data_IF_274696041567
#
_entry.id   IF_274696041567
#
_cell.length_a   1.000
_cell.length_b   1.000
_cell.length_c   1.000
_cell.angle_alpha   90.00
_cell.angle_beta   90.00
_cell.angle_gamma   90.00
#
_symmetry.space_group_name_H-M   'P 1'
#
loop_
_entity.id
_entity.type
_entity.pdbx_description
1 polymer ?
#
# COMPACT_ATOMS: atom_id res chain seq x y z
N UNK A 1 5.26 8.10 6.42
CA UNK A 1 4.24 7.26 5.97
C UNK A 1 3.02 7.55 4.71
N UNK A 2 2.26 6.85 4.02
CA UNK A 2 1.66 7.12 3.10
C UNK A 2 0.38 5.68 2.42
N UNK A 3 -0.53 5.91 2.27
CA UNK A 3 -1.79 5.06 1.92
C UNK A 3 -1.74 5.36 0.56
N UNK A 4 -1.43 3.88 0.00
CA UNK A 4 -2.13 4.17 -1.66
C UNK A 4 -2.80 3.21 -1.91
N UNK A 5 -3.76 4.37 -3.09
CA UNK A 5 -5.16 3.19 -3.73
C UNK A 5 -5.48 3.02 -5.11
N UNK A 6 -5.36 1.27 -5.65
CA UNK A 6 -5.41 1.55 -6.54
C UNK A 6 -6.76 1.32 -7.06
N UNK A 7 -7.31 2.43 -8.08
CA UNK A 7 -8.51 2.07 -8.27
C UNK A 7 -8.88 1.72 -9.56
N UNK A 8 -10.17 1.00 -9.58
CA UNK A 8 -10.39 0.60 -11.16
C UNK A 8 -10.52 1.24 -12.13
N UNK A 9 -9.63 1.29 -13.38
CA UNK A 9 -9.74 2.80 -14.26
C UNK A 9 -11.56 2.95 -15.15
N UNK A 10 -12.03 2.25 -14.92
CA UNK A 10 -13.26 2.09 -15.28
C UNK A 10 -14.20 3.33 -14.39
N UNK A 11 -14.13 3.43 -12.99
CA UNK A 11 -14.55 4.58 -12.21
C UNK A 11 -14.16 6.09 -12.57
N UNK A 12 -14.93 6.76 -12.44
CA UNK A 12 -14.97 8.07 -12.04
C UNK A 12 -13.59 8.85 -11.56
N UNK A 13 -12.79 9.83 -11.44
CA UNK A 13 -12.50 10.34 -10.13
C UNK A 13 -12.91 10.34 -9.02
N UNK A 14 -13.69 11.23 -9.00
CA UNK A 14 -14.50 10.89 -7.33
C UNK A 14 -14.68 9.44 -7.01
N UNK A 15 -15.53 8.67 -7.92
CA UNK A 15 -15.78 7.56 -7.63
C UNK A 15 -14.45 7.13 -6.67
N UNK A 16 -12.90 7.52 -7.78
CA UNK A 16 -12.45 6.46 -7.25
C UNK A 16 -11.65 7.02 -5.52
N UNK A 17 -12.12 8.66 -5.25
CA UNK A 17 -12.04 8.47 -3.88
C UNK A 17 -13.07 8.22 -3.05
N UNK A 18 -14.07 8.12 -3.67
CA UNK A 18 -14.78 7.15 -2.35
C UNK A 18 -15.05 5.66 -2.45
N UNK A 19 -14.52 5.11 -3.35
CA UNK A 19 -14.00 3.99 -3.33
C UNK A 19 -12.46 3.34 -2.12
N UNK A 20 -11.67 4.24 -2.18
CA UNK A 20 -10.63 4.85 -1.50
C UNK A 20 -10.99 4.59 0.11
N UNK A 21 -12.17 5.67 0.78
CA UNK A 21 -12.66 6.15 1.59
C UNK A 21 -13.20 4.46 2.18
N UNK A 22 -13.87 3.88 1.27
CA UNK A 22 -14.40 2.24 1.74
C UNK A 22 -13.23 1.31 1.84
N UNK A 23 -12.09 1.50 1.39
CA UNK A 23 -10.52 0.71 1.90
C UNK A 23 -10.32 1.26 3.16
N UNK A 24 -10.72 2.37 3.31
CA UNK A 24 -9.92 2.63 4.37
C UNK A 24 -10.78 2.48 5.83
N UNK A 25 -12.42 2.06 5.50
CA UNK A 25 -12.91 1.29 6.19
C UNK A 25 -12.78 -0.19 6.73
N UNK A 26 -12.44 -0.31 5.76
CA UNK A 26 -11.99 -2.06 5.95
C UNK A 26 -11.10 -2.48 6.41
N UNK A 27 -9.79 -1.60 6.28
CA UNK A 27 -8.68 -1.56 6.77
C UNK A 27 -8.46 -1.69 8.68
N UNK A 28 -9.29 -0.75 8.68
CA UNK A 28 -9.48 -0.56 10.31
C UNK A 28 -10.32 -1.46 10.97
N UNK A 29 -11.18 -2.27 10.20
CA UNK A 29 -12.02 -3.66 10.30
C UNK A 29 -10.70 -4.61 10.31
N UNK A 30 -10.51 -4.98 9.62
CA UNK A 30 -9.05 -5.93 9.34
C UNK A 30 -7.66 -5.64 9.98
N UNK A 31 -7.46 -4.55 10.80
CA UNK A 31 -6.37 -4.32 11.69
C UNK A 31 -7.01 -3.44 12.92
N UNK A 32 -7.85 -3.78 13.78
CA UNK A 32 -8.16 -3.61 15.04
C UNK A 32 -7.31 -2.89 15.99
N UNK A 33 -7.69 -1.89 17.02
CA UNK A 33 -6.52 -1.25 17.58
C UNK A 33 -6.70 -2.29 19.00
N UNK A 34 -5.54 -2.22 19.42
CA UNK A 34 -5.46 -3.10 20.77
C UNK A 34 -6.25 -2.94 21.65
N UNK A 35 -7.02 -1.53 21.89
CA UNK A 35 -8.24 -1.17 23.03
C UNK A 35 -9.03 -2.18 22.89
N UNK A 36 -9.59 -2.36 21.32
CA UNK A 36 -10.89 -3.21 20.40
C UNK A 36 -10.59 -4.33 21.63
N UNK A 37 -9.46 -4.76 21.18
CA UNK A 37 -9.05 -6.57 20.87
C UNK A 37 -9.09 -7.06 22.18
N UNK A 38 -9.24 -6.56 23.42
CA UNK A 38 -8.84 -7.01 24.82
C UNK A 38 -7.67 -7.55 25.09
N UNK A 39 -6.99 -8.00 24.66
CA UNK A 39 -5.80 -9.39 24.30
C UNK A 39 -4.72 -8.34 24.69
N UNK A 40 -4.43 -7.09 24.87
CA UNK A 40 -3.09 -6.16 24.93
C UNK A 40 -2.27 -5.64 23.78
N UNK A 41 -2.31 -6.19 22.80
CA UNK A 41 -1.31 -6.28 21.96
C UNK A 41 -2.23 -6.22 20.45
N UNK A 42 -1.50 -4.89 19.76
CA UNK A 42 -1.78 -4.15 18.20
C UNK A 42 -0.66 -5.21 17.08
N UNK A 43 -1.06 -6.05 16.20
CA UNK A 43 -0.32 -6.22 15.27
C UNK A 43 0.54 -5.19 14.91
N UNK A 44 1.73 -5.65 14.10
CA UNK A 44 2.66 -4.29 13.18
C UNK A 44 2.09 -3.78 12.50
N UNK A 45 1.22 -4.36 11.61
CA UNK A 45 0.42 -3.63 10.62
C UNK A 45 -0.94 -2.86 11.15
N UNK A 46 -1.09 -3.35 11.93
CA UNK A 46 -2.20 -2.53 12.91
C UNK A 46 -1.40 -0.92 12.93
N UNK A 47 -0.29 -1.41 14.07
CA UNK A 47 0.68 -0.19 14.55
C UNK A 47 0.81 1.04 13.45
N UNK A 48 0.67 0.06 12.46
CA UNK A 48 1.62 0.93 11.01
C UNK A 48 -0.08 2.07 10.58
N UNK A 49 -0.83 1.01 10.35
CA UNK A 49 -2.51 1.62 9.87
C UNK A 49 -2.46 2.86 11.37
N UNK A 50 -2.45 2.73 12.58
CA UNK A 50 -2.73 3.62 13.52
C UNK A 50 -1.72 4.61 13.75
N UNK A 51 -0.14 4.57 12.71
CA UNK A 51 0.83 5.76 13.17
C UNK A 51 0.21 6.86 11.69
N UNK A 52 -0.20 5.67 10.43
CA UNK A 52 -0.86 6.49 9.34
C UNK A 52 -1.80 7.42 10.02
N UNK A 53 -2.44 6.93 10.35
CA UNK A 53 -4.18 7.81 10.46
C UNK A 53 -3.65 8.87 11.75
N UNK A 54 -3.03 8.38 12.52
CA UNK A 54 -2.62 9.78 13.76
C UNK A 54 -1.82 10.97 12.98
N UNK A 55 -0.45 10.49 12.62
CA UNK A 55 0.51 11.29 12.27
C UNK A 55 0.68 11.76 10.42
N UNK A 56 0.09 10.98 9.80
CA UNK A 56 0.47 11.12 8.04
C UNK A 56 -0.97 11.61 7.38
N UNK A 57 -1.85 10.94 7.65
CA UNK A 57 -3.12 11.63 6.56
C UNK A 57 -3.10 11.30 5.13
N UNK A 58 -1.74 11.02 4.68
CA UNK A 58 -1.38 11.03 3.19
C UNK A 58 -2.04 10.30 2.44
N UNK A 59 -2.80 10.94 1.56
CA UNK A 59 -3.70 9.36 0.22
C UNK A 59 -3.25 9.66 -0.86
N UNK A 60 -3.08 8.90 -1.54
CA UNK A 60 -2.46 8.77 -3.08
C UNK A 60 -3.43 7.94 -3.81
N UNK A 61 -4.37 8.19 -4.32
CA UNK A 61 -5.43 7.71 -5.65
C UNK A 61 -4.18 7.54 -6.83
N UNK A 62 -4.22 6.38 -7.53
CA UNK A 62 -3.56 6.00 -8.51
C UNK A 62 -4.45 5.22 -9.41
N UNK A 63 -4.08 4.85 -10.69
CA UNK A 63 -5.12 3.90 -11.32
C UNK A 63 -4.54 2.50 -11.02
N UNK A 64 -5.40 2.07 -11.10
CA UNK A 64 -5.07 0.39 -10.66
C UNK A 64 -5.00 -0.55 -11.96
N UNK A 65 -5.33 0.42 -13.25
CA UNK A 65 -5.89 -0.46 -14.36
C UNK A 65 -7.27 -1.39 -14.19
N UNK A 66 -7.24 -2.17 -15.52
CA UNK A 66 -8.45 -2.96 -15.55
C UNK A 66 -8.51 -4.14 -13.90
N UNK A 67 -9.58 -4.99 -13.98
CA UNK A 67 -10.08 -6.05 -13.01
C UNK A 67 -9.17 -6.80 -13.03
N UNK A 68 -8.36 -7.20 -14.28
CA UNK A 68 -7.18 -8.59 -13.81
C UNK A 68 -6.15 -8.04 -13.42
N UNK A 69 -6.01 -6.36 -13.20
CA UNK A 69 -4.78 -5.84 -13.15
C UNK A 69 -4.97 -5.40 -10.90
N UNK A 70 -6.49 -5.12 -10.45
CA UNK A 70 -6.59 -5.31 -9.25
C UNK A 70 -6.48 -6.46 -8.67
N UNK A 71 -7.40 -7.54 -8.96
CA UNK A 71 -6.92 -9.02 -8.48
C UNK A 71 -5.79 -9.26 -8.59
N UNK A 72 -4.86 -8.84 -9.63
CA UNK A 72 -3.52 -9.45 -8.88
C UNK A 72 -2.60 -8.54 -8.09
N UNK A 73 -2.63 -7.19 -7.68
CA UNK A 73 -2.76 -6.72 -7.01
C UNK A 73 -2.50 -7.17 -5.36
N UNK A 74 -4.55 -7.49 -5.35
CA UNK A 74 -4.92 -8.35 -3.94
C UNK A 74 -3.93 -9.60 -4.10
N UNK A 75 -3.79 -10.31 -4.96
CA UNK A 75 -3.03 -11.32 -4.65
C UNK A 75 -1.68 -11.35 -4.26
N UNK A 76 -1.00 -10.05 -4.87
CA UNK A 76 0.63 -9.95 -4.74
C UNK A 76 0.13 -9.55 -2.97
N UNK A 77 -0.53 -8.68 -2.75
CA UNK A 77 -0.41 -8.26 -1.04
C UNK A 77 -1.05 -9.16 -0.02
N UNK A 78 -1.87 -10.54 -0.73
CA UNK A 78 -2.24 -11.38 0.16
C UNK A 78 -0.92 -12.17 0.58
N UNK A 79 0.15 -12.12 -0.12
CA UNK A 79 0.80 -12.55 0.11
C UNK A 79 1.67 -12.59 1.63
N UNK A 80 2.11 -14.46 2.26
CA UNK A 80 2.31 -14.19 3.97
C UNK A 80 4.07 -13.43 3.99
N UNK A 81 4.63 -12.94 3.05
CA UNK A 81 5.62 -11.71 2.88
C UNK A 81 5.32 -10.41 3.24
N UNK A 82 4.40 -10.40 2.39
CA UNK A 82 3.45 -8.96 3.10
C UNK A 82 3.35 -8.39 4.67
N UNK A 83 3.67 -7.27 4.62
CA UNK A 83 4.08 -7.12 6.68
C UNK A 83 3.43 -5.59 6.34
N UNK A 84 2.43 -5.39 5.60
CA UNK A 84 1.83 -3.89 5.71
C UNK A 84 0.39 -3.98 5.35
N UNK A 85 -0.54 -3.24 6.42
CA UNK A 85 -1.85 -2.91 6.29
C UNK A 85 -2.38 -2.85 5.06
N UNK A 86 -3.06 -3.71 4.58
CA UNK A 86 -3.72 -3.83 3.33
C UNK A 86 -5.31 -4.09 3.40
N UNK A 87 -5.90 -3.37 2.58
CA UNK A 87 -7.41 -3.70 2.12
C UNK A 87 -8.12 -3.88 0.56
N UNK A 88 -9.10 -4.12 0.49
CA UNK A 88 -9.86 -4.05 -0.71
C UNK A 88 -11.14 -3.72 -0.45
N UNK A 89 -11.82 -3.24 -1.42
CA UNK A 89 -13.66 -3.28 -1.27
C UNK A 89 -13.91 -4.03 -2.50
N UNK A 90 -14.96 -4.56 -2.79
CA UNK A 90 -16.10 -4.83 -3.53
C UNK A 90 -17.21 -3.95 -3.58
N UNK A 91 -17.82 -3.82 -4.83
CA UNK A 91 -19.03 -3.13 -4.54
C UNK A 91 -20.55 -3.73 -3.77
N UNK A 92 -21.50 -3.55 -3.70
CA UNK A 92 -22.49 -4.44 -3.39
C UNK A 92 -22.52 -5.19 -4.90
N UNK A 93 -23.37 -6.25 -4.65
CA UNK A 93 -23.94 -7.19 -6.19
C UNK A 93 -24.99 -6.18 -6.39
N UNK A 94 -26.22 -5.29 -6.08
CA UNK A 94 -26.96 -4.51 -6.61
C UNK A 94 -26.72 -3.31 -7.26
N UNK A 95 -24.86 -2.53 -6.67
CA UNK A 95 -24.53 -1.51 -7.53
C UNK A 95 -23.46 -1.87 -8.39
N UNK A 96 -22.86 -2.98 -8.27
CA UNK A 96 -22.00 -3.01 -9.30
C UNK A 96 -21.79 -5.04 -9.75
N UNK A 97 -22.77 -5.53 -9.57
CA UNK A 97 -22.54 -7.05 -9.47
C UNK A 97 -21.43 -7.65 -8.38
N UNK A 98 -20.99 -6.93 -7.58
CA UNK A 98 -19.76 -7.60 -6.74
C UNK A 98 -18.26 -7.01 -7.23
N UNK A 99 -18.41 -6.37 -8.03
CA UNK A 99 -16.99 -5.87 -8.71
C UNK A 99 -15.90 -5.38 -7.91
N UNK A 100 -14.63 -5.56 -7.63
CA UNK A 100 -13.25 -5.23 -7.68
C UNK A 100 -13.10 -3.72 -7.89
N UNK A 101 -13.36 -2.83 -7.01
CA UNK A 101 -13.05 -1.34 -7.48
C UNK A 101 -12.07 -0.74 -6.88
N UNK A 102 -11.56 -0.93 -5.62
CA UNK A 102 -10.43 -0.37 -5.31
C UNK A 102 -9.68 -1.56 -4.25
N UNK A 103 -8.45 -1.70 -4.05
CA UNK A 103 -7.35 -1.92 -3.66
C UNK A 103 -6.36 -0.69 -3.19
N UNK A 104 -6.09 -1.23 -1.52
CA UNK A 104 -4.97 -0.26 -1.21
C UNK A 104 -4.04 -0.40 -0.04
N UNK A 105 -3.38 -0.10 0.35
CA UNK A 105 -2.18 -0.55 1.37
C UNK A 105 -1.46 0.57 1.94
N UNK A 106 -0.97 0.96 3.28
CA UNK A 106 -0.59 1.68 3.62
C UNK A 106 1.34 1.57 4.24
N UNK A 107 1.97 2.14 3.39
CA UNK A 107 3.71 2.16 3.19
C UNK A 107 4.46 3.46 3.96
N UNK A 108 5.17 2.78 4.94
CA UNK A 108 6.36 3.66 5.24
C UNK A 108 7.11 4.58 4.33
N UNK A 109 7.98 5.20 4.89
CA UNK A 109 8.94 6.00 3.84
C UNK A 109 9.68 5.83 3.25
N UNK A 110 10.22 4.83 3.40
CA UNK A 110 11.61 3.53 2.92
C UNK A 110 11.29 2.83 2.04
N UNK A 111 9.48 2.38 1.43
CA UNK A 111 9.71 1.70 0.28
C UNK A 111 8.90 3.15 -0.93
N UNK A 112 8.56 4.02 -0.85
CA UNK A 112 8.34 4.64 -1.97
C UNK A 112 9.48 6.04 -2.30
N UNK A 113 10.35 6.17 -1.01
CA UNK A 113 11.70 6.96 -1.39
C UNK A 113 12.29 5.97 -2.34
N UNK A 114 12.72 4.73 -1.82
CA UNK A 114 13.17 3.80 -2.56
C UNK A 114 12.87 3.28 -3.72
N UNK A 115 11.86 3.35 -4.15
CA UNK A 115 11.09 3.44 -5.26
C UNK A 115 11.33 4.37 -6.19
N UNK A 116 11.11 5.49 -5.73
CA UNK A 116 11.86 7.02 -6.40
C UNK A 116 12.81 6.74 -7.07
N UNK A 117 13.88 6.59 -6.06
CA UNK A 117 15.39 6.45 -6.55
C UNK A 117 15.79 5.13 -7.61
N UNK A 118 14.98 4.08 -7.77
CA UNK A 118 15.48 3.41 -8.48
C UNK A 118 14.89 3.56 -9.92
N UNK A 119 13.37 4.43 -10.17
CA UNK A 119 13.20 4.77 -11.07
C UNK A 119 13.60 5.60 -11.70
N UNK A 120 14.56 6.41 -10.84
CA UNK A 120 15.61 7.74 -11.53
C UNK A 120 16.54 7.22 -12.09
N UNK A 121 16.89 5.74 -11.43
CA UNK A 121 18.85 4.85 -12.03
C UNK A 121 19.49 5.48 -11.14
N UNK A 122 19.07 5.81 -9.45
CA UNK A 122 19.81 6.31 -8.59
C UNK A 122 20.71 5.11 -7.56
N UNK A 123 19.83 3.68 -8.23
CA UNK A 123 20.09 2.63 -7.66
C UNK A 123 20.20 1.35 -8.83
N UNK A 124 21.10 0.64 -8.78
CA UNK A 124 20.80 -0.76 -9.78
C UNK A 124 20.28 -1.94 -9.20
N UNK A 125 19.53 -2.97 -10.12
CA UNK A 125 19.08 -4.11 -9.55
C UNK A 125 20.17 -4.67 -8.62
N UNK A 126 21.22 -4.83 -9.15
CA UNK A 126 22.53 -5.65 -8.51
C UNK A 126 22.88 -4.44 -7.27
N UNK A 127 22.50 -3.92 -7.02
CA UNK A 127 22.87 -2.98 -5.48
C UNK A 127 21.85 -3.72 -4.40
N UNK A 128 20.49 -4.09 -4.78
CA UNK A 128 19.85 -4.21 -3.61
C UNK A 128 19.59 -5.05 -3.15
N UNK A 129 20.52 -6.05 -3.32
CA UNK A 129 20.82 -7.49 -2.74
C UNK A 129 20.85 -7.05 -1.60
N UNK A 130 21.81 -6.43 -0.89
CA UNK A 130 22.41 -5.94 0.12
C UNK A 130 22.07 -3.81 0.36
N UNK A 131 21.18 -3.27 0.08
CA UNK A 131 21.08 -1.99 0.47
C UNK A 131 20.84 -2.10 1.83
N UNK A 132 21.46 -1.12 2.36
CA UNK A 132 21.41 -0.21 3.78
C UNK A 132 21.60 1.06 3.47
N UNK A 133 20.48 1.68 3.17
CA UNK A 133 20.82 2.98 2.94
C UNK A 133 19.36 3.92 2.90
N UNK A 134 19.22 5.04 4.06
CA UNK A 134 18.49 6.25 3.89
C UNK A 134 18.79 7.45 3.28
N UNK A 135 18.49 8.01 2.12
CA UNK A 135 18.88 8.89 1.57
C UNK A 135 18.71 10.17 2.65
N UNK A 136 17.37 10.63 3.42
CA UNK A 136 17.29 11.56 4.18
C UNK A 136 18.09 11.11 5.54
N UNK A 137 18.79 10.53 5.99
CA UNK A 137 19.40 9.85 6.81
C UNK A 137 20.39 9.05 6.72
N UNK A 138 22.05 9.38 6.29
CA UNK A 138 23.39 8.48 6.62
C UNK A 138 23.16 7.73 7.85
N UNK A 139 22.75 7.50 8.71
CA UNK A 139 23.18 7.50 10.27
C UNK A 139 22.12 5.86 10.13
N UNK A 140 20.73 6.19 9.34
CA UNK A 140 19.76 5.14 9.51
C UNK A 140 19.90 4.28 8.26
N UNK A 141 19.81 3.05 8.80
CA UNK A 141 20.09 1.75 7.93
C UNK A 141 18.43 1.23 7.37
N UNK A 142 18.38 1.09 5.93
CA UNK A 142 17.20 0.66 5.49
C UNK A 142 17.20 -0.97 5.20
N UNK A 143 16.87 -1.47 5.59
CA UNK A 143 16.62 -2.98 5.12
C UNK A 143 15.69 -3.56 4.32
N UNK A 144 15.84 -4.31 3.15
CA UNK A 144 14.15 -4.75 2.34
C UNK A 144 14.15 -6.12 2.12
N UNK A 145 13.38 -6.17 2.17
CA UNK A 145 13.20 -7.59 1.56
C UNK A 145 12.87 -8.33 0.18
N UNK A 146 13.01 -9.41 -0.18
CA UNK A 146 12.99 -9.75 -1.51
C UNK A 146 11.31 -9.23 -2.45
N UNK A 147 10.39 -9.68 -1.18
CA UNK A 147 8.90 -8.79 -1.76
C UNK A 147 8.46 -7.54 -1.07
N UNK A 148 9.45 -6.84 -0.55
CA UNK A 148 9.67 -5.23 -0.49
C UNK A 148 10.46 -4.48 -1.89
N UNK A 149 11.17 -5.33 -2.71
CA UNK A 149 11.42 -4.95 -3.52
C UNK A 149 10.80 -5.51 -5.13
N UNK A 150 9.69 -6.23 -4.71
CA UNK A 150 8.97 -6.49 -5.85
C UNK A 150 7.84 -5.44 -5.88
N UNK A 151 7.63 -5.08 -4.51
CA UNK A 151 6.23 -3.98 -4.11
C UNK A 151 6.98 -2.77 -4.70
N UNK A 152 8.51 -2.78 -4.56
CA UNK A 152 8.58 -1.15 -5.07
C UNK A 152 8.91 -1.25 -6.87
N UNK A 153 9.02 -2.07 -7.23
CA UNK A 153 8.61 -2.58 -9.04
C UNK A 153 7.19 -2.36 -9.44
N UNK A 154 6.15 -3.05 -8.27
CA UNK A 154 4.83 -3.05 -8.86
C UNK A 154 4.38 -1.28 -8.57
N UNK A 155 5.03 -0.92 -7.91
CA UNK A 155 4.71 0.94 -7.28
C UNK A 155 4.73 1.65 -8.35
N UNK A 156 5.95 1.04 -8.72
CA UNK A 156 6.39 2.27 -10.04
C UNK A 156 5.55 1.99 -11.74
N UNK A 157 5.01 0.49 -11.51
CA UNK A 157 4.33 0.36 -12.83
C UNK A 157 3.16 1.27 -12.77
N UNK A 158 2.49 1.32 -11.62
CA UNK A 158 1.29 2.26 -11.64
C UNK A 158 1.50 3.63 -11.56
N UNK A 159 3.08 4.24 -11.94
CA UNK A 159 2.93 5.69 -11.82
C UNK A 159 3.76 6.19 -10.54
N UNK A 160 4.00 5.48 -9.67
CA UNK A 160 4.08 6.12 -8.68
C UNK A 160 5.48 6.81 -8.84
N UNK A 161 6.07 8.50 -8.66
CA UNK A 161 6.62 9.09 -7.91
C UNK A 161 6.31 10.23 -8.49
N UNK A 162 5.66 11.15 -8.16
CA UNK A 162 5.79 12.75 -8.07
C UNK A 162 5.90 13.73 -6.94
#
# INVERSE_FOLDING_TARGET
MRAYFFGNMYLSSIQQGIQAGHVIGELFVSYPESSILRTGDMSSEGKLLWEWACDHKTMILLNGGYSENIHKLCEFFDAYQNTYPWAYFNESKDALDGALTCVGIVLPEKIYETAKLLREGGIDDTFLDHVVFNPNNPEEEWTFSKWEMKLMDELNKHGMAQ
#
